data_IF_987284577399
#
_entry.id   IF_987284577399
#
_cell.length_a   1.000
_cell.length_b   1.000
_cell.length_c   1.000
_cell.angle_alpha   90.00
_cell.angle_beta   90.00
_cell.angle_gamma   90.00
#
_symmetry.space_group_name_H-M   'P 1'
#
loop_
_entity.id
_entity.type
_entity.pdbx_description
1 polymer ?
#
# COMPACT_ATOMS: atom_id res chain seq x y z
N UNK A 1 23.23 13.23 -15.72
CA UNK A 1 23.21 12.86 -15.29
C UNK A 1 22.77 12.27 -14.49
N UNK A 2 22.67 12.18 -14.65
CA UNK A 2 21.83 11.45 -13.41
C UNK A 2 21.40 11.17 -13.34
N UNK A 3 21.27 10.67 -13.04
CA UNK A 3 21.11 10.46 -12.79
C UNK A 3 20.23 9.77 -12.03
N UNK A 4 19.71 10.18 -11.68
CA UNK A 4 19.01 9.98 -10.98
C UNK A 4 19.11 8.80 -10.48
N UNK A 5 19.25 8.85 -10.15
CA UNK A 5 18.89 7.37 -9.93
C UNK A 5 19.16 7.15 -8.52
N UNK A 6 18.51 8.04 -8.07
CA UNK A 6 18.73 7.70 -6.80
C UNK A 6 17.14 6.56 -6.81
N UNK A 7 17.15 6.09 -6.43
CA UNK A 7 15.94 5.43 -6.27
C UNK A 7 15.23 5.81 -5.30
N UNK A 8 14.34 6.43 -6.22
CA UNK A 8 13.24 6.48 -5.04
C UNK A 8 12.47 5.65 -4.34
N UNK A 9 12.56 5.32 -2.77
CA UNK A 9 11.58 4.46 -2.81
C UNK A 9 10.38 4.48 -3.65
N UNK A 10 10.16 3.10 -3.94
CA UNK A 10 9.04 2.82 -4.16
C UNK A 10 7.82 3.54 -3.95
N UNK A 11 6.84 4.49 -4.12
CA UNK A 11 5.61 5.05 -3.91
C UNK A 11 5.27 3.97 -2.93
N UNK A 12 5.44 2.42 -2.96
CA UNK A 12 4.60 1.57 -2.29
C UNK A 12 5.60 1.25 -1.04
N UNK A 13 6.90 1.91 -0.78
CA UNK A 13 7.54 1.39 0.13
C UNK A 13 7.15 1.90 1.48
N UNK A 14 6.59 3.25 1.82
CA UNK A 14 6.22 3.65 2.81
C UNK A 14 4.95 2.76 3.35
N UNK A 15 3.91 2.59 1.92
CA UNK A 15 2.84 2.11 2.58
C UNK A 15 2.80 0.87 2.63
N UNK A 16 3.78 -0.13 2.56
CA UNK A 16 3.90 -1.28 2.52
C UNK A 16 4.23 -1.20 4.18
N UNK A 17 5.16 -0.49 4.69
CA UNK A 17 5.88 -0.59 6.21
C UNK A 17 4.52 0.15 6.58
N UNK A 18 3.47 0.79 6.55
CA UNK A 18 2.65 1.49 7.46
C UNK A 18 1.51 0.08 7.25
N UNK A 19 1.26 -0.56 6.71
CA UNK A 19 0.80 -1.41 6.12
C UNK A 19 0.61 -2.80 7.35
N UNK A 20 2.39 -3.01 7.20
CA UNK A 20 3.00 -4.22 7.91
C UNK A 20 2.48 -3.35 9.39
N UNK A 21 3.15 -2.31 9.79
CA UNK A 21 3.26 -1.89 11.49
C UNK A 21 2.48 -1.69 12.06
N UNK A 22 1.49 -0.98 11.46
CA UNK A 22 0.44 -0.15 11.99
C UNK A 22 -1.15 -1.16 11.48
N UNK A 23 -1.09 -1.63 10.85
CA UNK A 23 -2.64 -2.53 10.77
C UNK A 23 -2.04 -4.07 10.38
N UNK A 24 -0.56 -4.43 10.97
CA UNK A 24 -0.30 -5.67 10.79
C UNK A 24 -0.24 -7.13 9.85
N UNK A 25 -0.15 -6.34 8.95
CA UNK A 25 -0.69 -7.17 7.66
C UNK A 25 0.11 -8.09 7.62
N UNK A 26 0.40 -9.41 7.31
CA UNK A 26 1.51 -10.42 7.08
C UNK A 26 2.09 -10.02 5.60
N UNK A 27 3.18 -10.33 4.94
CA UNK A 27 3.77 -10.35 3.86
C UNK A 27 2.97 -11.19 2.83
N UNK A 28 2.59 -12.45 3.10
CA UNK A 28 1.45 -12.90 1.82
C UNK A 28 0.56 -11.67 1.91
N UNK A 29 -0.15 -11.67 2.45
CA UNK A 29 -1.34 -10.51 2.31
C UNK A 29 -0.97 -9.53 1.69
N UNK A 30 0.23 -8.81 1.94
CA UNK A 30 0.82 -7.77 0.85
C UNK A 30 1.31 -7.96 -0.27
N UNK A 31 1.63 -9.11 -0.50
CA UNK A 31 2.32 -9.68 -1.81
C UNK A 31 1.29 -10.11 -2.55
N UNK A 32 0.04 -10.44 -2.28
CA UNK A 32 -1.29 -10.98 -2.65
C UNK A 32 -1.84 -9.50 -3.13
N UNK A 33 -1.85 -8.50 -2.23
CA UNK A 33 -2.57 -7.43 -3.08
C UNK A 33 -1.39 -6.73 -3.57
N UNK A 34 0.01 -6.98 -3.33
CA UNK A 34 0.28 -5.70 -4.90
C UNK A 34 -0.10 -6.58 -5.87
N UNK A 35 0.07 -7.89 -6.27
CA UNK A 35 -0.08 -8.22 -7.14
C UNK A 35 -1.10 -8.35 -7.91
N UNK A 36 -2.76 -8.50 -7.00
CA UNK A 36 -4.03 -8.23 -7.53
C UNK A 36 -4.05 -6.72 -7.93
N UNK A 37 -3.30 -5.53 -7.22
CA UNK A 37 -3.39 -4.29 -7.50
C UNK A 37 -2.62 -3.89 -8.83
N UNK A 38 -1.62 -4.78 -9.38
CA UNK A 38 -0.98 -4.37 -10.47
C UNK A 38 -1.74 -5.16 -11.66
N UNK A 39 -2.49 -6.39 -11.52
CA UNK A 39 -3.20 -6.89 -12.25
C UNK A 39 -4.24 -5.89 -12.64
N UNK A 40 -5.03 -5.40 -11.65
CA UNK A 40 -5.93 -5.12 -11.92
C UNK A 40 -6.11 -3.75 -12.36
N UNK A 41 -4.93 -2.60 -11.95
CA UNK A 41 -4.71 -1.20 -11.85
C UNK A 41 -5.44 -0.76 -10.85
N UNK A 42 -5.50 -1.42 -10.61
CA UNK A 42 -6.29 -0.61 -8.72
C UNK A 42 -5.43 -0.37 -7.96
N UNK A 43 -5.56 1.15 -6.70
CA UNK A 43 -5.13 1.42 -5.93
C UNK A 43 -5.15 0.25 -5.19
N UNK A 44 -3.72 -0.04 -3.87
CA UNK A 44 -3.84 -0.72 -2.92
C UNK A 44 -4.89 -0.94 -1.99
N UNK A 45 -4.83 -0.42 -1.49
CA UNK A 45 -5.81 0.16 0.13
C UNK A 45 -7.02 -0.56 -0.82
N UNK A 46 -7.55 -0.21 -1.88
CA UNK A 46 -8.91 -0.48 -2.17
C UNK A 46 -8.76 -2.28 -2.38
N UNK A 47 -7.53 -2.61 -3.13
CA UNK A 47 -7.72 -3.66 -3.06
C UNK A 47 -7.78 -4.71 -1.97
N UNK A 48 -6.95 -4.46 -1.06
CA UNK A 48 -6.45 -5.22 0.16
C UNK A 48 -8.34 -4.98 0.96
N UNK A 49 -9.00 -3.85 0.67
CA UNK A 49 -10.15 -3.52 1.45
C UNK A 49 -11.32 -4.92 0.97
N UNK A 50 -11.14 -4.86 -0.55
CA UNK A 50 -11.83 -5.46 -1.17
C UNK A 50 -12.20 -7.25 -0.91
N UNK A 51 -10.41 -7.43 -0.60
CA UNK A 51 -10.61 -8.78 -0.26
C UNK A 51 -10.58 -9.39 1.47
N UNK A 52 -10.61 -8.18 1.84
CA UNK A 52 -11.04 -8.30 3.41
C UNK A 52 -9.92 -8.18 4.38
N UNK A 53 -9.04 -8.27 3.51
CA UNK A 53 -7.57 -7.69 4.40
C UNK A 53 -7.63 -6.58 5.42
N UNK A 54 -8.22 -5.75 5.30
CA UNK A 54 -8.47 -4.15 6.19
C UNK A 54 -10.02 -4.30 6.17
N UNK A 55 -10.19 -3.58 6.81
CA UNK A 55 -11.81 -3.00 7.66
C UNK A 55 -11.81 -2.09 6.42
N UNK A 56 -13.31 -1.18 6.65
CA UNK A 56 -13.14 0.08 6.02
C UNK A 56 -13.26 1.13 6.66
N UNK A 57 -12.91 0.94 8.26
CA UNK A 57 -12.17 1.57 8.79
C UNK A 57 -10.63 2.17 8.79
N UNK A 58 -9.75 0.62 8.49
CA UNK A 58 -8.67 0.88 8.14
C UNK A 58 -8.19 1.19 6.95
N UNK A 59 -9.16 1.28 5.74
CA UNK A 59 -8.78 1.94 4.72
C UNK A 59 -9.29 3.13 4.83
N UNK A 60 -10.34 3.68 5.43
CA UNK A 60 -10.50 5.41 5.34
C UNK A 60 -9.15 6.09 5.78
N UNK A 61 -8.59 5.34 7.32
CA UNK A 61 -7.35 5.63 7.86
C UNK A 61 -6.17 5.96 7.14
N UNK A 62 -6.40 4.77 6.29
CA UNK A 62 -5.02 4.26 4.83
C UNK A 62 -5.05 5.51 4.47
N UNK A 63 -6.04 5.60 3.30
CA UNK A 63 -6.11 6.66 2.74
C UNK A 63 -6.09 8.44 3.48
N UNK A 64 -6.47 8.68 4.43
CA UNK A 64 -6.04 9.72 5.08
C UNK A 64 -4.50 10.18 5.42
N UNK A 65 -3.89 8.98 5.83
CA UNK A 65 -2.44 9.20 6.11
C UNK A 65 -1.45 9.18 4.58
N UNK A 66 -2.44 8.83 3.43
CA UNK A 66 -2.06 9.11 1.96
C UNK A 66 -2.13 10.04 1.77
N UNK A 67 -3.16 10.26 2.11
CA UNK A 67 -3.35 12.01 1.58
C UNK A 67 -2.09 13.55 2.36
N UNK A 68 -2.30 12.92 3.31
CA UNK A 68 -1.16 13.31 4.42
C UNK A 68 0.38 13.51 4.23
N UNK A 69 1.12 12.59 3.44
CA UNK A 69 2.20 12.51 3.07
C UNK A 69 2.31 13.26 2.05
N UNK A 70 1.19 13.87 1.55
CA UNK A 70 1.73 15.15 -0.05
C UNK A 70 1.68 15.76 0.65
#
# INVERSE_FOLDING_TARGET
MVISTSPQPAPHAALLRYLRQELGLSDNALQLGLKQSEQEQAPLPVVLWRFGLITLEQLDQLLSWQTTLE
#
